data_IF_616327850399
#
_entry.id   IF_616327850399
#
_cell.length_a   1.000
_cell.length_b   1.000
_cell.length_c   1.000
_cell.angle_alpha   90.00
_cell.angle_beta   90.00
_cell.angle_gamma   90.00
#
_symmetry.space_group_name_H-M   'P 1'
#
loop_
_entity.id
_entity.type
_entity.pdbx_description
1 polymer ?
#
# COMPACT_ATOMS: atom_id res chain seq x y z
N UNK A 1 11.27 -6.19 -7.10
CA UNK A 1 11.26 -5.15 -6.29
C UNK A 1 9.89 -5.54 -5.81
N UNK A 2 10.01 -5.98 -4.26
CA UNK A 2 8.53 -5.91 -3.69
C UNK A 2 8.09 -4.78 -2.63
N UNK A 3 6.48 -4.55 -3.20
CA UNK A 3 6.17 -3.44 -2.25
C UNK A 3 5.45 -4.05 -1.09
N UNK A 4 6.06 -3.18 0.00
CA UNK A 4 5.82 -3.60 1.42
C UNK A 4 4.51 -2.63 1.92
N UNK A 5 3.62 -2.97 2.64
CA UNK A 5 2.84 -1.87 3.38
C UNK A 5 3.47 -1.82 4.59
N UNK A 6 3.73 -0.37 5.09
CA UNK A 6 4.26 0.12 6.07
C UNK A 6 3.74 -0.01 7.55
N UNK A 7 2.14 -0.19 7.21
CA UNK A 7 0.85 0.29 8.47
C UNK A 7 1.25 -1.73 8.79
N UNK A 8 1.05 -2.45 8.43
CA UNK A 8 0.75 -3.73 8.25
C UNK A 8 2.06 -4.68 7.89
N UNK A 9 3.02 -4.56 7.77
CA UNK A 9 4.16 -5.33 6.93
C UNK A 9 4.12 -6.08 5.93
N UNK A 10 2.17 -6.21 5.16
CA UNK A 10 2.05 -6.86 3.96
C UNK A 10 2.66 -6.92 2.65
N UNK A 11 3.53 -7.64 2.57
CA UNK A 11 4.24 -7.64 1.15
C UNK A 11 3.78 -7.81 -0.06
N UNK A 12 3.31 -7.17 -0.77
CA UNK A 12 3.09 -7.05 -2.36
C UNK A 12 4.03 -7.43 -3.16
N UNK A 13 3.65 -8.17 -4.25
CA UNK A 13 4.69 -8.57 -5.84
C UNK A 13 4.52 -7.62 -6.26
N UNK A 14 5.52 -7.25 -6.85
CA UNK A 14 5.82 -6.17 -7.75
C UNK A 14 4.99 -6.00 -8.63
N UNK A 15 4.19 -7.03 -9.46
CA UNK A 15 2.88 -6.79 -10.39
C UNK A 15 1.84 -6.31 -9.69
N UNK A 16 1.58 -6.02 -8.51
CA UNK A 16 0.52 -5.57 -7.68
C UNK A 16 0.60 -4.04 -8.01
N UNK A 17 -0.45 -3.76 -8.93
CA UNK A 17 -0.42 -2.21 -9.65
C UNK A 17 -0.69 -1.26 -8.57
N UNK A 18 -0.50 -0.15 -8.67
CA UNK A 18 -0.39 1.28 -7.64
C UNK A 18 -2.74 0.82 -7.09
N UNK A 19 -3.88 0.71 -8.17
CA UNK A 19 -5.03 0.61 -7.68
C UNK A 19 -4.78 -0.86 -6.30
N UNK A 20 -3.92 -2.02 -6.53
CA UNK A 20 -4.27 -2.87 -5.54
C UNK A 20 -3.72 -2.47 -3.99
N UNK A 21 -2.89 -1.46 -4.41
CA UNK A 21 -2.03 -1.26 -2.82
C UNK A 21 -3.37 0.02 -2.44
N UNK A 22 -3.62 0.91 -3.42
CA UNK A 22 -5.28 1.86 -3.00
C UNK A 22 -6.14 1.01 -1.89
N UNK A 23 -6.82 -0.18 -3.03
CA UNK A 23 -7.74 -1.14 -2.50
C UNK A 23 -7.09 -1.43 -0.88
N UNK A 24 -6.58 -2.01 -0.92
CA UNK A 24 -5.76 -2.44 0.51
C UNK A 24 -5.49 -1.05 1.73
N UNK A 25 -5.39 0.15 1.33
CA UNK A 25 -4.95 1.18 2.40
C UNK A 25 -6.91 1.36 2.59
N UNK A 26 -7.84 1.56 1.66
CA UNK A 26 -9.00 1.54 2.00
C UNK A 26 -10.03 0.47 2.52
N UNK A 27 -9.75 -0.43 2.16
CA UNK A 27 -10.16 -1.94 3.02
C UNK A 27 -9.41 -2.14 4.07
N UNK A 28 -8.14 -2.10 4.33
CA UNK A 28 -7.14 -2.25 5.49
C UNK A 28 -7.34 -1.34 6.80
N UNK A 29 -6.75 -0.62 6.04
CA UNK A 29 -6.54 0.97 6.70
C UNK A 29 -7.26 2.60 6.52
N UNK A 30 -8.64 1.89 7.21
CA UNK A 30 -9.88 3.03 6.84
C UNK A 30 -9.23 4.38 7.55
N UNK A 31 -8.66 4.51 8.55
CA UNK A 31 -8.30 5.67 9.69
C UNK A 31 -6.75 6.00 8.59
N UNK A 32 -5.62 5.34 8.17
CA UNK A 32 -4.75 5.66 7.49
C UNK A 32 -4.95 6.13 5.77
N UNK A 33 -3.75 7.27 5.47
CA UNK A 33 -4.03 7.34 4.15
C UNK A 33 -3.32 6.30 3.32
N UNK A 34 -3.29 6.53 2.00
CA UNK A 34 -2.38 5.51 0.61
C UNK A 34 -0.85 5.77 1.08
N UNK A 35 -0.70 7.21 1.25
CA UNK A 35 0.71 7.01 1.55
C UNK A 35 1.40 7.13 2.42
N UNK A 36 0.20 7.17 4.02
CA UNK A 36 1.00 5.93 5.04
C UNK A 36 1.37 4.81 4.82
N UNK A 37 0.24 3.96 4.06
CA UNK A 37 0.68 2.27 3.99
C UNK A 37 1.75 2.21 3.30
N UNK A 38 2.12 3.53 2.28
CA UNK A 38 3.36 3.59 0.63
C UNK A 38 3.63 4.35 0.55
N UNK A 39 4.67 4.82 1.25
CA UNK A 39 5.41 6.47 1.25
C UNK A 39 6.17 6.00 -0.09
N UNK A 40 6.39 5.22 -0.75
CA UNK A 40 6.81 5.42 -2.06
C UNK A 40 5.87 5.51 -3.35
N UNK A 41 4.88 5.02 -3.40
CA UNK A 41 3.67 5.72 -4.56
C UNK A 41 3.61 6.83 -4.16
N UNK A 42 4.19 8.06 -3.57
CA UNK A 42 4.16 9.87 -3.58
C UNK A 42 4.96 9.77 -4.27
N UNK A 43 4.66 10.54 -5.96
CA UNK A 43 5.69 10.81 -6.45
C UNK A 43 6.64 12.06 -6.27
#
# INVERSE_FOLDING_TARGET
MTIQCKVCMQTFICTTSEVKCREHAEAKHPKSDVNTCFPHLKK
#
